data_IF_063249633730
#
_entry.id   IF_063249633730
#
_cell.length_a   1.000
_cell.length_b   1.000
_cell.length_c   1.000
_cell.angle_alpha   90.00
_cell.angle_beta   90.00
_cell.angle_gamma   90.00
#
_symmetry.space_group_name_H-M   'P 1'
#
loop_
_entity.id
_entity.type
_entity.pdbx_description
1 polymer ?
#
# COMPACT_ATOMS: atom_id res chain seq x y z
N UNK A 1 -7.89 10.84 9.42
CA UNK A 1 -8.44 9.10 9.77
C UNK A 1 -6.92 8.46 10.92
N UNK A 2 -5.98 8.65 10.45
CA UNK A 2 -5.13 7.61 11.21
C UNK A 2 -4.18 8.48 11.44
N UNK A 3 -3.84 7.97 12.96
CA UNK A 3 -2.64 7.75 14.06
C UNK A 3 -1.53 8.92 12.99
N UNK A 4 -1.39 9.02 11.66
CA UNK A 4 -0.01 9.21 11.15
C UNK A 4 -0.79 10.67 10.25
N UNK A 5 -2.11 10.80 10.18
CA UNK A 5 -2.50 11.83 9.56
C UNK A 5 -2.10 11.49 7.90
N UNK A 6 -2.43 10.27 7.79
CA UNK A 6 -2.25 9.73 5.93
C UNK A 6 -3.98 9.43 5.86
N UNK A 7 -4.52 9.31 4.17
CA UNK A 7 -5.92 8.56 4.06
C UNK A 7 -5.43 7.24 4.47
N UNK A 8 -6.68 6.85 4.86
CA UNK A 8 -6.82 5.23 5.28
C UNK A 8 -6.53 4.32 4.16
N UNK A 9 -6.99 4.70 3.21
CA UNK A 9 -6.85 3.61 2.18
C UNK A 9 -5.57 3.55 1.66
N UNK A 10 -4.60 4.73 1.44
CA UNK A 10 -2.76 4.64 2.05
C UNK A 10 -2.11 4.13 2.86
N UNK A 11 -2.89 4.24 4.10
CA UNK A 11 -2.23 3.79 5.22
C UNK A 11 -2.68 2.32 5.26
N UNK A 12 -3.58 1.64 4.53
CA UNK A 12 -4.04 0.06 4.86
C UNK A 12 -2.94 -0.17 3.69
N UNK A 13 -2.75 0.67 2.61
CA UNK A 13 -2.10 -0.57 1.52
C UNK A 13 -0.29 -0.33 1.91
N UNK A 14 -0.18 0.50 2.01
CA UNK A 14 1.15 0.77 2.91
C UNK A 14 1.57 -0.22 4.21
N UNK A 15 0.71 -0.60 5.04
CA UNK A 15 1.25 -1.51 6.16
C UNK A 15 0.25 -3.08 5.63
N UNK A 16 -0.15 -3.16 4.57
CA UNK A 16 -0.31 -4.46 3.87
C UNK A 16 1.15 -4.65 3.22
N UNK A 17 2.01 -3.72 2.27
CA UNK A 17 2.93 -3.99 1.96
C UNK A 17 4.19 -4.19 2.77
N UNK A 18 4.10 -3.50 3.95
CA UNK A 18 4.79 -3.54 5.06
C UNK A 18 4.97 -4.96 5.32
N UNK A 19 3.67 -5.88 6.08
CA UNK A 19 3.46 -6.71 6.76
C UNK A 19 3.57 -8.38 5.51
N UNK A 20 3.64 -7.80 3.74
CA UNK A 20 3.90 -8.85 3.09
C UNK A 20 5.72 -9.01 3.40
N UNK A 21 6.47 -8.07 3.56
CA UNK A 21 8.03 -8.02 4.02
C UNK A 21 7.96 -8.79 4.93
N UNK A 22 7.76 -8.54 6.20
CA UNK A 22 7.06 -9.01 7.40
C UNK A 22 7.31 -10.62 7.67
N UNK A 23 6.26 -11.52 6.53
CA UNK A 23 5.94 -12.60 6.87
C UNK A 23 7.18 -13.46 5.81
N UNK A 24 7.46 -12.91 4.87
CA UNK A 24 8.34 -13.57 4.49
C UNK A 24 9.96 -13.21 5.32
N UNK A 25 10.32 -12.69 5.69
CA UNK A 25 11.43 -12.14 6.65
C UNK A 25 11.37 -13.27 8.00
N UNK A 26 10.62 -13.28 8.41
CA UNK A 26 10.04 -14.09 9.43
C UNK A 26 10.00 -15.59 9.53
N UNK A 27 9.89 -15.66 8.38
CA UNK A 27 9.26 -17.20 7.66
C UNK A 27 8.16 -17.36 7.74
N UNK A 28 7.16 -16.56 7.84
CA UNK A 28 5.52 -17.60 8.32
C UNK A 28 5.13 -17.61 7.11
N UNK A 29 5.77 -16.80 5.53
CA UNK A 29 4.99 -17.61 4.71
C UNK A 29 7.00 -17.15 3.76
N UNK A 30 7.56 -18.36 3.86
CA UNK A 30 8.85 -18.13 3.40
C UNK A 30 9.07 -18.83 1.88
N UNK A 31 7.57 -18.93 1.22
CA UNK A 31 7.77 -18.93 -0.12
C UNK A 31 7.17 -17.64 -0.87
N UNK A 32 7.06 -16.65 -0.09
CA UNK A 32 6.82 -15.71 -1.00
C UNK A 32 8.23 -14.45 -0.77
N UNK A 33 8.02 -13.75 -2.39
CA UNK A 33 9.05 -13.20 -2.42
C UNK A 33 9.34 -11.73 -2.52
N UNK A 34 10.70 -10.93 -2.97
CA UNK A 34 10.42 -9.63 -2.68
C UNK A 34 9.65 -8.41 -3.24
N UNK A 35 9.48 -8.96 -4.49
CA UNK A 35 8.48 -8.12 -5.28
C UNK A 35 6.89 -8.19 -4.91
N UNK A 36 6.35 -6.99 -5.22
CA UNK A 36 4.83 -6.97 -4.94
C UNK A 36 4.23 -5.99 -4.50
N UNK A 37 2.81 -5.74 -4.93
CA UNK A 37 1.93 -4.85 -5.04
C UNK A 37 0.40 -4.82 -4.21
N UNK A 38 0.47 -3.67 -3.59
CA UNK A 38 -0.96 -3.21 -3.06
C UNK A 38 -1.79 -2.69 -2.80
N UNK A 39 -3.09 -2.47 -2.87
CA UNK A 39 -3.55 -1.62 -2.97
C UNK A 39 -4.99 -2.12 -2.16
N UNK A 40 -5.61 -0.65 -1.57
CA UNK A 40 -6.78 -0.56 -0.48
C UNK A 40 -7.75 0.21 -1.60
N UNK A 41 -9.18 -0.40 -1.74
CA UNK A 41 -10.23 0.92 -2.09
C UNK A 41 -10.95 0.95 -0.81
N UNK A 42 -11.57 1.75 -0.42
CA UNK A 42 -12.10 2.21 0.64
C UNK A 42 -13.63 3.46 0.23
N UNK A 43 -14.48 2.67 0.76
CA UNK A 43 -15.87 3.45 0.59
C UNK A 43 -16.10 4.46 1.64
N UNK A 44 -16.47 5.63 1.44
CA UNK A 44 -16.17 6.94 2.28
C UNK A 44 -18.09 7.44 2.00
N UNK A 45 -18.48 7.98 3.36
CA UNK A 45 -19.80 9.01 3.59
C UNK A 45 -18.92 10.04 3.06
N UNK A 46 -19.74 11.32 2.42
CA UNK A 46 -19.27 12.74 2.40
C UNK A 46 -20.32 13.58 2.80
N UNK A 47 -20.50 14.05 3.85
CA UNK A 47 -21.21 14.98 4.08
C UNK A 47 -21.00 16.33 4.74
N UNK A 48 -21.49 17.08 3.31
CA UNK A 48 -20.58 18.30 3.13
C UNK A 48 -19.18 18.47 3.15
N UNK A 49 -18.16 19.00 4.27
CA UNK A 49 -16.97 18.98 4.35
C UNK A 49 -16.59 18.02 4.70
N UNK A 50 -17.00 17.35 5.68
CA UNK A 50 -16.74 15.88 5.89
C UNK A 50 -16.74 14.49 5.60
N UNK A 51 -15.69 14.13 5.33
CA UNK A 51 -15.18 12.56 4.79
C UNK A 51 -14.97 11.33 5.58
N UNK A 52 -15.73 10.47 5.88
CA UNK A 52 -15.66 9.03 6.74
C UNK A 52 -15.85 8.04 6.25
N UNK A 53 -14.73 7.39 6.51
CA UNK A 53 -14.63 5.85 6.02
C UNK A 53 -15.35 5.20 6.39
N UNK A 54 -16.68 4.14 5.50
CA UNK A 54 -17.49 3.22 6.05
C UNK A 54 -16.39 2.04 5.87
N UNK A 55 -16.29 1.43 4.90
CA UNK A 55 -15.52 -0.19 4.50
C UNK A 55 -14.70 0.40 3.79
N UNK A 56 -13.67 -1.19 3.96
CA UNK A 56 -13.23 -1.22 2.61
C UNK A 56 -13.55 -2.31 1.59
N UNK A 57 -13.80 -1.49 -0.04
CA UNK A 57 -14.58 -2.23 -1.41
C UNK A 57 -13.87 -2.90 -1.09
N UNK A 58 -12.13 -3.07 -2.08
CA UNK A 58 -11.84 -4.09 -2.61
C UNK A 58 -9.84 -3.25 -1.72
N UNK A 59 -9.58 -5.22 -1.86
CA UNK A 59 -7.95 -5.51 -1.59
C UNK A 59 -7.50 -6.11 -2.50
N UNK A 60 -6.35 -5.16 -3.40
CA UNK A 60 -5.73 -6.24 -4.29
C UNK A 60 -4.22 -6.19 -3.62
N UNK A 61 -3.53 -7.57 -3.98
CA UNK A 61 -2.30 -7.52 -3.46
C UNK A 61 -2.23 -8.97 -4.68
N UNK A 62 -1.01 -8.16 -5.28
CA UNK A 62 0.15 -9.16 -6.05
C UNK A 62 1.40 -9.36 -5.33
N UNK A 63 2.27 -10.73 -4.85
CA UNK A 63 3.24 -10.81 -4.52
C UNK A 63 3.49 -12.01 -5.22
N UNK A 64 5.24 -11.72 -5.81
CA UNK A 64 5.66 -12.71 -5.82
C UNK A 64 6.39 -13.96 -5.56
N UNK A 65 6.07 -15.08 -5.67
CA UNK A 65 6.54 -16.58 -4.94
C UNK A 65 7.00 -17.48 -5.59
N UNK A 66 7.73 -18.42 -4.86
CA UNK A 66 7.93 -19.71 -5.37
C UNK A 66 7.12 -20.32 -6.57
N UNK A 67 7.63 -21.35 -7.14
CA UNK A 67 7.00 -22.25 -8.45
C UNK A 67 5.77 -23.28 -7.38
N UNK A 68 6.67 -22.96 -6.40
CA UNK A 68 5.90 -24.59 -5.40
C UNK A 68 4.55 -24.31 -4.88
N UNK A 69 4.42 -22.89 -5.12
CA UNK A 69 2.81 -22.34 -4.42
C UNK A 69 1.84 -22.34 -5.27
N UNK A 70 0.84 -23.07 -5.20
CA UNK A 70 -0.32 -22.96 -5.45
C UNK A 70 -1.24 -21.53 -5.55
N UNK A 71 -2.01 -21.46 -6.38
CA UNK A 71 -2.87 -19.90 -6.85
C UNK A 71 -3.49 -20.24 -5.14
N UNK A 72 -4.23 -21.55 -4.86
CA UNK A 72 -5.11 -21.63 -3.47
C UNK A 72 -4.44 -21.52 -2.10
N UNK A 73 -2.71 -22.13 -1.85
CA UNK A 73 -1.73 -21.53 -1.07
C UNK A 73 -1.57 -19.79 -0.95
N UNK A 74 -1.70 -18.89 -2.07
CA UNK A 74 -1.31 -17.94 -1.96
C UNK A 74 -2.40 -17.23 -1.32
N UNK A 75 -3.50 -17.63 -2.17
CA UNK A 75 -5.31 -16.74 -1.67
C UNK A 75 -4.91 -17.09 0.17
N UNK A 76 -4.97 -18.69 0.67
CA UNK A 76 -4.88 -18.58 1.99
C UNK A 76 -4.08 -18.14 2.80
N UNK A 77 -2.92 -17.57 2.22
CA UNK A 77 -1.57 -17.93 3.64
C UNK A 77 -1.95 -15.86 3.26
N UNK A 78 -2.42 -15.05 2.22
CA UNK A 78 -2.83 -13.81 1.99
C UNK A 78 -3.16 -13.65 2.98
N UNK A 79 -4.99 -14.10 2.94
CA UNK A 79 -5.61 -14.04 3.98
C UNK A 79 -5.37 -13.72 5.52
N UNK A 80 -5.18 -15.10 5.81
CA UNK A 80 -4.58 -15.78 6.77
C UNK A 80 -3.34 -14.32 7.71
N UNK A 81 -2.29 -14.35 6.76
CA UNK A 81 -1.02 -13.98 7.68
C UNK A 81 -0.94 -12.45 7.25
N UNK A 82 -1.54 -12.35 6.31
CA UNK A 82 -1.34 -10.40 5.42
C UNK A 82 -2.87 -9.81 5.68
N UNK A 83 -3.63 -10.02 5.76
CA UNK A 83 -4.65 -9.32 5.40
C UNK A 83 -5.18 -8.99 6.70
N UNK A 84 -5.48 -10.18 7.55
CA UNK A 84 -6.12 -10.26 8.51
C UNK A 84 -5.41 -9.52 9.81
N UNK A 85 -4.15 -9.32 10.27
CA UNK A 85 -3.24 -9.14 11.14
C UNK A 85 -3.56 -7.55 10.72
N UNK A 86 -4.07 -6.66 9.84
CA UNK A 86 -3.76 -5.26 9.07
C UNK A 86 -4.83 -4.80 8.67
N UNK A 87 -5.63 -5.45 8.27
CA UNK A 87 -7.10 -4.67 8.11
C UNK A 87 -8.48 -4.92 8.96
N UNK A 88 -8.21 -4.22 10.09
CA UNK A 88 -9.26 -3.79 11.04
C UNK A 88 -10.52 -4.52 10.65
N UNK A 89 -11.23 -5.63 11.82
CA UNK A 89 -12.44 -6.38 10.87
C UNK A 89 -13.47 -5.30 10.80
N UNK A 90 -13.75 -4.56 11.40
CA UNK A 90 -15.22 -3.10 11.40
C UNK A 90 -14.93 -3.05 10.13
N UNK A 91 -13.53 -3.15 9.24
CA UNK A 91 -13.87 -2.50 7.72
C UNK A 91 -14.22 -3.62 6.79
N UNK A 92 -14.08 -4.49 6.96
CA UNK A 92 -14.41 -5.92 6.32
C UNK A 92 -15.40 -6.42 6.51
N UNK A 93 -16.45 -6.60 5.39
CA UNK A 93 -17.71 -7.18 5.04
C UNK A 93 -18.14 -8.41 4.50
N UNK A 94 -18.57 -8.99 4.13
CA UNK A 94 -19.49 -9.80 2.79
C UNK A 94 -19.03 -9.23 1.42
N UNK A 95 -19.18 -8.13 1.36
CA UNK A 95 -19.26 -7.36 0.03
C UNK A 95 -17.83 -6.91 -0.55
N UNK A 96 -16.96 -6.86 0.78
CA UNK A 96 -15.53 -6.59 0.59
C UNK A 96 -15.06 -7.62 -0.65
N UNK A 97 -13.97 -7.56 -1.76
CA UNK A 97 -13.44 -7.73 -3.08
C UNK A 97 -12.52 -8.07 -2.46
N UNK A 98 -11.30 -9.41 -3.08
CA UNK A 98 -10.34 -9.42 -2.74
C UNK A 98 -9.80 -10.23 -4.02
N UNK A 99 -8.47 -9.49 -4.64
CA UNK A 99 -8.00 -9.69 -5.97
C UNK A 99 -6.62 -10.18 -5.48
N UNK A 100 -6.59 -11.18 -5.14
CA UNK A 100 -5.03 -11.64 -4.98
C UNK A 100 -4.57 -12.95 -6.15
N UNK A 101 -3.37 -12.29 -6.01
CA UNK A 101 -2.41 -12.36 -7.54
C UNK A 101 -3.66 -12.79 -8.50
N UNK A 102 -4.02 -11.82 -9.22
CA UNK A 102 -5.19 -11.68 -10.07
C UNK A 102 -4.71 -12.34 -11.19
N UNK A 103 -3.61 -11.65 -12.26
CA UNK A 103 -3.02 -12.43 -13.00
C UNK A 103 -2.40 -13.83 -12.93
N UNK A 104 -2.51 -14.26 -11.93
CA UNK A 104 -2.20 -15.79 -11.96
C UNK A 104 -0.48 -15.94 -11.31
N UNK A 105 0.28 -16.68 -11.61
CA UNK A 105 1.63 -16.94 -11.06
C UNK A 105 1.84 -15.66 -11.60
N UNK A 106 3.39 -15.09 -10.28
CA UNK A 106 4.19 -14.50 -10.50
C UNK A 106 5.74 -14.94 -10.12
N UNK A 107 6.26 -15.50 -10.33
CA UNK A 107 7.58 -16.01 -9.99
C UNK A 107 8.69 -15.11 -10.97
N UNK A 108 8.68 -14.36 -11.92
CA UNK A 108 9.84 -13.56 -12.03
C UNK A 108 9.72 -12.04 -11.72
N UNK A 109 10.27 -11.52 -11.45
CA UNK A 109 10.12 -10.30 -10.20
C UNK A 109 11.59 -9.57 -9.58
N UNK A 110 10.74 -8.07 -9.50
CA UNK A 110 12.07 -7.43 -9.10
C UNK A 110 12.65 -7.03 -9.84
N UNK A 111 14.52 -6.53 -10.36
CA UNK A 111 14.90 -6.35 -11.63
C UNK A 111 14.76 -7.15 -13.28
N UNK A 112 14.93 -8.06 -12.56
CA UNK A 112 14.79 -8.84 -13.64
C UNK A 112 13.77 -9.05 -14.93
N UNK A 113 12.36 -8.65 -13.90
CA UNK A 113 11.09 -8.66 -14.37
C UNK A 113 10.84 -7.39 -14.98
N UNK A 114 11.52 -6.14 -14.26
CA UNK A 114 11.05 -4.78 -14.80
C UNK A 114 12.08 -3.99 -13.88
N UNK A 115 12.99 -3.62 -14.52
CA UNK A 115 14.13 -2.96 -14.03
C UNK A 115 14.10 -1.31 -13.23
N UNK A 116 12.60 -1.23 -13.30
CA UNK A 116 12.16 -0.05 -12.72
C UNK A 116 12.92 1.83 -13.11
N UNK A 117 12.82 2.79 -12.51
CA UNK A 117 13.35 3.63 -12.26
C UNK A 117 13.24 4.44 -11.27
N UNK A 118 13.99 5.55 -10.56
CA UNK A 118 13.81 5.92 -9.50
C UNK A 118 12.85 6.93 -9.77
N UNK A 119 12.10 7.27 -8.75
CA UNK A 119 10.94 8.84 -8.60
C UNK A 119 10.14 8.25 -10.04
N UNK A 120 9.73 6.92 -10.46
CA UNK A 120 8.67 6.94 -11.19
C UNK A 120 7.10 6.66 -10.44
N UNK A 121 7.27 6.35 -9.12
CA UNK A 121 6.28 6.28 -7.75
C UNK A 121 5.61 6.73 -6.99
N UNK A 122 5.67 8.62 -7.97
CA UNK A 122 5.75 9.53 -7.14
C UNK A 122 4.39 9.91 -6.01
N UNK A 123 3.00 9.03 -6.75
CA UNK A 123 1.62 9.32 -6.03
C UNK A 123 1.65 8.42 -4.72
N UNK A 124 2.91 6.94 -4.73
CA UNK A 124 3.09 5.94 -3.60
C UNK A 124 3.95 6.88 -2.51
N UNK A 125 4.74 7.93 -3.07
CA UNK A 125 5.70 8.37 -2.36
C UNK A 125 5.08 9.11 -1.49
N UNK A 126 3.59 10.12 -1.87
CA UNK A 126 3.16 10.77 -1.41
C UNK A 126 1.59 10.55 -0.69
N UNK A 127 0.58 10.78 -1.43
CA UNK A 127 -0.49 10.40 -0.63
C UNK A 127 -1.37 9.61 -1.65
N UNK A 128 -1.17 8.73 -2.46
CA UNK A 128 -1.78 7.62 -2.97
C UNK A 128 -3.35 8.47 -3.68
N UNK A 129 -3.06 9.75 -4.17
CA UNK A 129 -3.91 10.26 -5.36
C UNK A 129 -4.89 11.35 -4.37
N UNK A 130 -4.70 11.32 -3.08
CA UNK A 130 -5.82 12.43 -2.41
C UNK A 130 -5.29 13.48 -2.38
N UNK A 131 -4.27 14.03 -3.07
CA UNK A 131 -3.71 15.22 -3.13
C UNK A 131 -3.04 15.85 -4.26
N UNK A 132 -3.15 16.45 -4.66
CA UNK A 132 -2.65 17.08 -5.87
C UNK A 132 -1.14 16.98 -6.31
N UNK A 133 -0.52 16.45 -7.00
CA UNK A 133 1.57 16.06 -7.21
C UNK A 133 1.85 17.01 -8.38
N UNK A 134 2.89 17.93 -8.16
CA UNK A 134 3.14 19.01 -8.59
C UNK A 134 4.79 18.29 -9.71
N UNK A 135 4.98 16.75 -9.26
CA UNK A 135 5.60 16.12 -10.14
C UNK A 135 6.77 15.73 -9.83
N UNK A 136 7.27 16.45 -8.94
CA UNK A 136 8.74 15.75 -8.25
C UNK A 136 8.91 14.88 -7.32
N UNK A 137 10.12 13.81 -7.89
CA UNK A 137 10.41 12.89 -6.93
C UNK A 137 11.06 13.18 -5.82
N UNK A 138 11.00 12.17 -4.65
CA UNK A 138 11.51 12.50 -3.24
C UNK A 138 13.24 11.72 -3.16
N UNK A 139 13.08 10.56 -4.05
CA UNK A 139 14.19 9.54 -3.78
C UNK A 139 15.22 9.96 -4.68
N UNK A 140 16.91 9.83 -4.67
CA UNK A 140 17.66 10.34 -4.64
C UNK A 140 18.16 11.77 -4.72
N UNK A 141 16.97 12.87 -3.73
CA UNK A 141 17.43 14.17 -3.67
C UNK A 141 17.86 14.31 -1.98
N UNK A 142 18.55 15.49 -2.10
CA UNK A 142 18.92 15.75 -0.53
C UNK A 142 18.46 16.88 -0.50
N UNK A 143 18.31 17.57 0.58
CA UNK A 143 17.66 18.84 1.34
C UNK A 143 17.76 20.21 0.28
N UNK A 144 18.96 20.05 -0.43
CA UNK A 144 18.77 21.31 -1.36
C UNK A 144 17.90 21.29 -2.64
N UNK A 145 17.60 19.97 -2.84
CA UNK A 145 16.24 20.13 -3.62
C UNK A 145 14.93 20.35 -3.49
N UNK A 146 14.03 21.39 -4.01
CA UNK A 146 12.93 22.07 -3.13
C UNK A 146 11.67 21.13 -3.46
N UNK A 147 11.83 20.34 -4.87
CA UNK A 147 10.56 19.10 -4.38
C UNK A 147 10.54 18.19 -3.27
N UNK A 148 11.73 18.04 -2.53
CA UNK A 148 11.97 17.28 -1.71
C UNK A 148 11.60 17.94 -0.61
N UNK A 149 12.47 19.29 0.03
CA UNK A 149 12.43 20.19 1.05
C UNK A 149 11.40 20.93 1.30
N UNK A 150 11.08 21.41 0.02
CA UNK A 150 9.83 22.53 0.44
C UNK A 150 8.67 21.43 0.66
N UNK A 151 8.19 20.25 -0.07
CA UNK A 151 7.41 19.60 0.41
C UNK A 151 7.22 18.53 1.62
N UNK A 152 8.04 18.57 2.45
CA UNK A 152 8.76 18.06 3.72
C UNK A 152 8.23 19.08 4.59
N UNK A 153 8.81 20.06 4.76
CA UNK A 153 8.12 21.67 5.00
C UNK A 153 6.87 21.98 5.07
N UNK A 154 5.86 21.87 4.02
CA UNK A 154 4.53 22.34 4.00
C UNK A 154 3.61 20.86 4.59
N UNK A 155 4.38 19.61 4.72
CA UNK A 155 3.79 18.67 5.40
C UNK A 155 4.03 19.04 7.10
N UNK A 156 4.96 19.37 7.41
CA UNK A 156 5.50 19.79 8.92
C UNK A 156 3.89 20.60 9.00
N UNK A 157 4.36 21.78 8.48
CA UNK A 157 3.73 22.88 8.82
C UNK A 157 1.99 22.97 8.95
N UNK A 158 1.20 21.84 7.50
CA UNK A 158 -0.01 21.33 7.64
C UNK A 158 -0.59 20.16 9.15
N UNK A 159 0.63 19.42 9.74
CA UNK A 159 0.15 18.46 10.92
C UNK A 159 0.53 19.47 11.78
N UNK A 160 1.15 20.40 11.99
CA UNK A 160 1.40 21.35 13.47
C UNK A 160 -0.02 22.05 13.23
N UNK A 161 -0.75 22.65 12.08
CA UNK A 161 -2.27 23.19 11.83
C UNK A 161 -3.35 22.27 12.69
N UNK A 162 -2.96 20.87 12.50
CA UNK A 162 -4.84 19.82 12.63
C UNK A 162 -4.18 19.47 13.87
N UNK A 163 -2.58 19.21 14.29
CA UNK A 163 -2.75 18.05 15.41
C UNK A 163 -3.08 19.37 16.75
#
# INVERSE_FOLDING_TARGET
>A
ETPDMMPLSHSLSSALAKRLREVRLNKTCPDFLPDGKTQVTVEYLVEGQTVRPLRVDAILISTQHKASLTQDDIIAQLKEHVIKPVIPSQYLDEKTKYYLNPSGSFIIGGPHGDAGLTGRKIIVDTYGGWGGHGGGAFSGKDGTKVDRSAAYAARWVAKSLVA
#
